data_IF_394177194277
#
_entry.id   IF_394177194277
#
_cell.length_a   1.000
_cell.length_b   1.000
_cell.length_c   1.000
_cell.angle_alpha   90.00
_cell.angle_beta   90.00
_cell.angle_gamma   90.00
#
_symmetry.space_group_name_H-M   'P 1'
#
loop_
_entity.id
_entity.type
_entity.pdbx_description
1 polymer ?
#
# COMPACT_ATOMS: atom_id res chain seq x y z
N UNK A 1 -22.26 -16.74 2.92
CA UNK A 1 -20.71 -16.85 3.15
C UNK A 1 -20.44 -15.87 2.26
N UNK A 2 -19.63 -14.65 2.79
CA UNK A 2 -19.27 -13.71 2.29
C UNK A 2 -17.88 -14.01 1.30
N UNK A 3 -17.50 -14.11 0.28
CA UNK A 3 -16.91 -14.52 -0.74
C UNK A 3 -15.41 -14.06 -0.96
N UNK A 4 -14.58 -14.22 -0.03
CA UNK A 4 -13.59 -13.28 0.33
C UNK A 4 -12.29 -13.32 -0.65
N UNK A 5 -12.73 -14.01 -1.96
CA UNK A 5 -11.76 -14.65 -2.69
C UNK A 5 -11.43 -13.96 -3.63
N UNK A 6 -11.11 -12.20 -3.73
CA UNK A 6 -10.65 -11.62 -5.17
C UNK A 6 -10.42 -10.35 -4.38
N UNK A 7 -9.84 -10.00 -3.53
CA UNK A 7 -9.36 -8.86 -2.78
C UNK A 7 -7.92 -8.86 -3.47
N UNK A 8 -7.24 -8.96 -4.24
CA UNK A 8 -5.58 -8.86 -4.48
C UNK A 8 -5.11 -7.80 -3.78
N UNK A 9 -5.64 -6.83 -3.59
CA UNK A 9 -4.74 -5.73 -2.66
C UNK A 9 -5.32 -5.07 -1.20
N UNK A 10 -4.69 -4.70 -0.45
CA UNK A 10 -5.22 -4.20 0.51
C UNK A 10 -6.27 -3.15 0.61
N UNK A 11 -7.24 -2.82 1.01
CA UNK A 11 -8.10 -1.27 1.52
C UNK A 11 -7.16 -0.19 1.12
N UNK A 12 -7.59 0.59 0.35
CA UNK A 12 -7.12 2.08 0.13
C UNK A 12 -6.28 2.65 1.21
N UNK A 13 -7.50 3.16 2.10
CA UNK A 13 -6.73 3.41 3.71
C UNK A 13 -5.94 3.22 4.12
N UNK A 14 -5.66 1.34 4.29
CA UNK A 14 -4.25 1.20 4.58
C UNK A 14 -2.79 1.28 3.99
N UNK A 15 -2.75 1.72 2.34
CA UNK A 15 -1.86 1.37 1.83
C UNK A 15 -1.41 3.29 1.78
N UNK A 16 -2.88 4.24 1.68
CA UNK A 16 -2.79 5.17 2.39
C UNK A 16 -1.73 5.55 3.72
N UNK A 17 -2.22 5.03 4.61
CA UNK A 17 -1.04 4.88 6.15
C UNK A 17 0.07 3.81 5.50
N UNK A 18 0.28 3.61 4.73
CA UNK A 18 1.72 3.28 4.78
C UNK A 18 2.75 3.70 3.62
N UNK A 19 1.65 4.84 2.67
CA UNK A 19 2.38 5.84 2.69
C UNK A 19 2.72 6.96 3.39
N UNK A 20 2.40 7.33 4.25
CA UNK A 20 2.25 8.51 5.09
C UNK A 20 3.33 7.94 6.38
N UNK A 21 3.41 6.31 6.36
CA UNK A 21 4.58 5.84 6.92
C UNK A 21 5.62 6.27 6.72
N UNK A 22 5.81 6.01 5.40
CA UNK A 22 7.17 6.09 4.75
C UNK A 22 7.24 7.66 4.11
N UNK A 23 6.94 8.54 4.43
CA UNK A 23 6.78 10.09 3.67
C UNK A 23 6.38 11.25 4.79
N UNK A 24 6.10 10.99 6.27
CA UNK A 24 5.43 12.17 6.95
C UNK A 24 5.78 11.33 8.35
N UNK A 25 6.22 10.32 8.33
CA UNK A 25 6.40 9.30 9.91
C UNK A 25 7.27 10.21 11.16
N UNK A 26 8.75 10.55 9.97
CA UNK A 26 9.81 11.09 10.65
C UNK A 26 10.69 9.92 11.35
N UNK A 27 10.12 8.93 11.27
CA UNK A 27 10.67 7.92 12.52
C UNK A 27 11.30 6.58 11.36
N UNK A 28 12.64 6.22 11.16
CA UNK A 28 12.72 5.38 10.14
C UNK A 28 12.36 4.17 10.09
N UNK A 29 12.47 3.59 11.58
CA UNK A 29 11.65 1.84 11.32
C UNK A 29 10.16 2.26 11.12
N UNK A 30 9.04 3.31 11.40
CA UNK A 30 7.92 3.55 10.44
C UNK A 30 8.03 3.19 9.07
N UNK A 31 9.13 4.19 8.57
CA UNK A 31 8.99 4.41 7.20
C UNK A 31 9.63 3.00 6.87
N UNK A 32 10.79 2.23 7.01
CA UNK A 32 10.90 1.19 6.62
C UNK A 32 9.76 -0.16 6.50
N UNK A 33 9.24 0.11 7.68
CA UNK A 33 7.90 -0.39 8.02
C UNK A 33 6.73 -0.31 6.86
N UNK A 34 6.71 1.20 6.34
CA UNK A 34 5.69 1.58 5.84
C UNK A 34 6.06 0.84 4.23
N UNK A 35 7.26 0.96 4.22
CA UNK A 35 7.76 0.39 2.64
C UNK A 35 7.35 -1.30 2.46
N UNK A 36 7.98 -1.74 4.10
CA UNK A 36 8.37 -2.86 4.31
C UNK A 36 6.36 -3.86 3.65
N UNK A 37 5.86 -3.02 3.89
CA UNK A 37 4.42 -3.32 4.04
C UNK A 37 3.51 -3.32 2.49
N UNK A 38 4.33 -1.77 1.57
CA UNK A 38 4.06 -1.85 0.27
C UNK A 38 4.83 -2.97 -0.87
N UNK A 39 6.00 -3.06 -0.09
CA UNK A 39 6.47 -4.26 -0.97
C UNK A 39 6.02 -5.43 -0.92
N UNK A 40 5.65 -5.73 0.26
CA UNK A 40 4.69 -7.18 0.80
C UNK A 40 3.62 -7.90 -0.37
N UNK A 41 3.04 -6.60 -0.08
CA UNK A 41 1.36 -6.64 -0.98
C UNK A 41 1.48 -6.30 -2.32
N UNK A 42 2.34 -5.74 -2.95
CA UNK A 42 3.01 -5.35 -4.28
C UNK A 42 3.22 -6.08 -5.24
N UNK A 43 4.94 -6.59 -4.42
CA UNK A 43 5.90 -7.34 -4.98
C UNK A 43 6.69 -5.61 -5.35
N UNK A 44 6.67 -5.04 -5.65
CA UNK A 44 7.71 -3.58 -5.85
C UNK A 44 6.87 -2.21 -5.47
N UNK A 45 7.52 -0.96 -5.12
CA UNK A 45 6.83 -0.01 -5.20
C UNK A 45 6.11 0.77 -6.20
N UNK A 46 7.00 0.35 -7.23
CA UNK A 46 6.62 0.53 -8.84
C UNK A 46 5.44 0.08 -8.88
N UNK A 47 4.76 -1.37 -8.50
CA UNK A 47 3.30 -1.78 -8.87
C UNK A 47 2.51 -1.15 -7.79
N UNK A 48 2.87 -0.82 -6.51
CA UNK A 48 1.55 0.09 -5.82
C UNK A 48 1.62 1.28 -6.53
N UNK A 49 2.25 1.94 -6.90
CA UNK A 49 2.35 3.40 -7.31
C UNK A 49 1.14 2.82 -8.90
N UNK A 50 1.32 1.71 -10.07
CA UNK A 50 0.99 1.79 -10.76
C UNK A 50 -0.92 1.23 -10.52
N UNK A 51 -1.04 0.52 -9.38
CA UNK A 51 -1.96 0.63 -8.80
C UNK A 51 -2.95 1.70 -8.52
N UNK A 52 -2.35 2.49 -7.83
CA UNK A 52 -2.32 3.92 -7.22
C UNK A 52 -3.17 4.83 -8.48
N UNK A 53 -2.13 4.58 -9.74
CA UNK A 53 -2.53 5.32 -10.46
C UNK A 53 -3.99 4.80 -11.25
N UNK A 54 -4.37 3.45 -11.49
CA UNK A 54 -5.36 2.86 -11.97
C UNK A 54 -6.45 3.32 -10.82
N UNK A 55 -6.89 2.75 -9.43
CA UNK A 55 -7.51 3.65 -8.47
C UNK A 55 -7.70 5.16 -8.84
N UNK A 56 -6.89 5.92 -9.18
CA UNK A 56 -7.25 7.23 -9.43
C UNK A 56 -7.82 7.82 -11.06
N UNK A 57 -7.66 7.10 -11.63
CA UNK A 57 -8.76 7.31 -12.50
C UNK A 57 -10.23 6.32 -12.76
N UNK A 58 -10.79 5.82 -12.17
CA UNK A 58 -11.77 5.39 -11.51
C UNK A 58 -12.65 6.51 -10.87
#
# INVERSE_FOLDING_TARGET
>A
MLDSSNQKYPPLPLIQTWIWMMTQSGNPEIQEKGQSNLIASFGSLAKANEYLMEQNQK
#
